data_IF_082280782869
#
_entry.id   IF_082280782869
#
_cell.length_a   1.000
_cell.length_b   1.000
_cell.length_c   1.000
_cell.angle_alpha   90.00
_cell.angle_beta   90.00
_cell.angle_gamma   90.00
#
_symmetry.space_group_name_H-M   'P 1'
#
loop_
_entity.id
_entity.type
_entity.pdbx_description
1 polymer ?
#
# COMPACT_ATOMS: atom_id res chain seq x y z
N UNK A 1 -16.01 4.38 9.07
CA UNK A 1 -16.34 5.44 8.53
C UNK A 1 -15.11 6.30 8.90
N UNK A 2 -14.10 7.37 7.94
CA UNK A 2 -13.47 7.89 8.21
C UNK A 2 -13.88 9.33 8.87
N UNK A 3 -13.34 9.62 10.29
CA UNK A 3 -13.15 10.47 11.01
C UNK A 3 -12.26 11.65 10.33
N UNK A 4 -13.19 13.01 10.34
CA UNK A 4 -12.55 14.44 10.07
C UNK A 4 -12.58 15.00 11.09
N UNK A 5 -11.57 15.82 11.65
CA UNK A 5 -11.15 16.99 12.68
C UNK A 5 -10.35 18.10 11.71
N UNK A 6 -11.33 19.40 12.32
CA UNK A 6 -10.49 20.25 11.60
C UNK A 6 -9.30 20.94 12.94
N UNK A 7 -8.79 21.48 11.83
CA UNK A 7 -7.76 22.04 12.11
C UNK A 7 -7.62 22.77 13.58
N UNK A 8 -8.41 23.51 13.70
CA UNK A 8 -8.67 24.29 14.88
C UNK A 8 -8.89 23.41 16.41
N UNK A 9 -9.66 22.47 16.32
CA UNK A 9 -9.68 21.17 17.19
C UNK A 9 -8.62 20.41 17.50
N UNK A 10 -7.87 20.11 16.37
CA UNK A 10 -6.50 19.33 16.45
C UNK A 10 -6.05 20.17 17.08
N UNK A 11 -5.55 21.46 16.85
CA UNK A 11 -4.73 22.61 17.97
C UNK A 11 -4.73 22.61 19.14
N UNK A 12 -6.12 22.33 19.90
CA UNK A 12 -6.54 22.25 21.10
C UNK A 12 -6.02 20.97 21.94
N UNK A 13 -6.27 20.34 21.51
CA UNK A 13 -5.66 18.85 22.00
C UNK A 13 -4.92 17.78 21.06
N UNK A 14 -3.71 18.39 20.62
CA UNK A 14 -2.72 17.35 19.82
C UNK A 14 -3.06 15.80 20.14
N UNK A 15 -2.12 16.30 21.76
CA UNK A 15 -2.01 15.12 22.40
C UNK A 15 -2.92 13.55 22.34
N UNK A 16 -4.40 14.22 22.76
CA UNK A 16 -5.47 12.88 22.29
C UNK A 16 -5.76 12.96 21.82
N UNK A 17 -5.36 13.52 20.52
CA UNK A 17 -5.99 13.22 19.13
C UNK A 17 -4.38 11.98 18.63
N UNK A 18 -3.73 12.13 18.95
CA UNK A 18 -2.26 11.04 18.75
C UNK A 18 -2.60 9.99 19.91
N UNK A 19 -2.50 9.98 20.93
CA UNK A 19 -3.35 8.98 21.40
C UNK A 19 -4.64 7.94 21.21
N UNK A 20 -5.34 8.62 20.51
CA UNK A 20 -7.02 7.72 19.84
C UNK A 20 -6.40 6.90 18.74
N UNK A 21 -5.37 8.01 17.63
CA UNK A 21 -4.85 7.47 16.65
C UNK A 21 -3.68 6.24 17.13
N UNK A 22 -3.02 5.98 18.01
CA UNK A 22 -1.99 5.16 18.29
C UNK A 22 -2.61 4.11 18.60
N UNK A 23 -3.76 4.10 20.17
CA UNK A 23 -4.63 3.61 20.96
C UNK A 23 -5.57 2.56 20.18
N UNK A 24 -6.04 3.43 19.29
CA UNK A 24 -7.26 2.96 19.17
C UNK A 24 -7.66 2.92 17.78
N UNK A 25 -6.26 2.84 17.27
CA UNK A 25 -5.94 2.55 15.48
C UNK A 25 -6.61 3.29 14.55
N UNK A 26 -7.34 4.45 15.25
CA UNK A 26 -7.74 5.24 14.49
C UNK A 26 -7.26 6.04 13.10
N UNK A 27 -7.97 6.23 12.13
CA UNK A 27 -7.83 7.01 10.78
C UNK A 27 -8.22 8.36 11.16
N UNK A 28 -7.44 9.76 10.90
CA UNK A 28 -8.29 10.60 10.73
C UNK A 28 -7.93 11.81 9.66
N UNK A 29 -8.77 12.38 9.60
CA UNK A 29 -8.35 13.46 8.15
C UNK A 29 -8.44 14.81 9.08
N UNK A 30 -7.08 15.76 8.77
CA UNK A 30 -7.32 16.66 9.41
C UNK A 30 -7.67 18.09 7.97
N UNK A 31 -8.67 18.77 8.84
CA UNK A 31 -9.59 19.65 7.78
C UNK A 31 -9.61 21.04 8.17
N UNK A 32 -9.56 22.37 6.77
CA UNK A 32 -9.38 23.50 7.01
C UNK A 32 -10.46 24.30 6.37
N UNK A 33 -11.47 24.13 7.67
CA UNK A 33 -12.98 25.08 6.35
C UNK A 33 -13.21 23.43 5.91
N UNK A 34 -13.40 23.66 4.56
CA UNK A 34 -13.90 22.21 3.78
C UNK A 34 -12.99 21.32 3.37
N UNK A 35 -11.87 22.28 3.40
CA UNK A 35 -10.64 22.03 2.64
C UNK A 35 -9.85 19.88 3.23
N UNK A 36 -9.61 18.99 2.98
CA UNK A 36 -8.47 17.87 3.38
C UNK A 36 -6.93 18.61 3.46
N UNK A 37 -6.32 18.78 3.88
CA UNK A 37 -5.08 19.10 4.06
C UNK A 37 -4.14 17.96 4.72
N UNK A 38 -4.47 17.11 5.69
CA UNK A 38 -3.25 15.92 6.30
C UNK A 38 -4.50 14.73 6.78
N UNK A 39 -3.87 13.91 6.83
CA UNK A 39 -4.48 12.66 7.23
C UNK A 39 -3.26 12.40 8.64
N UNK A 40 -4.01 12.07 9.86
CA UNK A 40 -3.47 11.40 11.06
C UNK A 40 -3.42 9.79 11.05
N UNK A 41 -2.27 9.00 10.91
CA UNK A 41 -2.17 7.45 11.00
C UNK A 41 -1.81 7.02 11.83
N UNK A 42 -1.82 5.72 12.49
CA UNK A 42 -0.60 4.71 13.24
C UNK A 42 0.24 4.55 12.19
N UNK A 43 1.58 4.69 13.18
CA UNK A 43 2.85 4.59 12.29
C UNK A 43 3.05 3.23 11.59
N UNK A 44 2.67 2.60 12.51
CA UNK A 44 2.79 0.64 11.85
C UNK A 44 1.49 1.00 10.44
N UNK A 45 0.70 1.76 10.46
CA UNK A 45 0.44 1.73 8.62
C UNK A 45 0.89 2.65 8.15
N UNK A 46 1.33 3.78 8.26
CA UNK A 46 1.70 4.25 7.71
C UNK A 46 3.30 3.16 6.83
N UNK A 47 4.31 3.04 7.66
CA UNK A 47 5.45 2.02 7.27
C UNK A 47 5.08 1.07 6.36
N UNK A 48 3.60 0.51 6.70
CA UNK A 48 3.75 -0.67 5.72
C UNK A 48 2.89 -0.36 4.63
N UNK A 49 2.34 1.28 4.20
CA UNK A 49 2.12 2.18 2.77
C UNK A 49 3.03 1.97 2.23
N UNK A 50 4.73 1.90 2.86
CA UNK A 50 5.93 2.62 1.99
C UNK A 50 6.65 1.19 1.96
N UNK A 51 6.22 -0.13 2.64
CA UNK A 51 6.88 -1.66 2.26
C UNK A 51 6.59 -1.81 1.00
N UNK A 52 5.77 -1.63 0.46
CA UNK A 52 5.16 -1.74 -1.24
C UNK A 52 6.16 -0.72 -1.70
N UNK A 53 6.67 -0.29 -1.52
CA UNK A 53 7.59 0.43 -2.38
C UNK A 53 8.63 -0.28 -2.94
N UNK A 54 8.72 -1.84 -2.00
CA UNK A 54 9.81 -2.46 -2.90
C UNK A 54 8.70 -3.55 -3.44
N UNK A 55 8.13 -3.01 -4.19
CA UNK A 55 7.29 -4.06 -5.11
C UNK A 55 8.48 -3.94 -6.42
N UNK A 56 9.49 -4.99 -6.29
CA UNK A 56 9.90 -5.35 -7.30
C UNK A 56 9.58 -4.57 -8.79
N UNK A 57 9.92 -3.16 -9.29
CA UNK A 57 9.46 -3.01 -10.40
C UNK A 57 10.92 -3.99 -11.83
N UNK A 58 10.35 -4.98 -11.81
CA UNK A 58 10.86 -5.71 -12.43
C UNK A 58 11.77 -4.95 -13.44
N UNK A 59 13.25 -4.77 -13.51
CA UNK A 59 13.83 -3.67 -14.95
C UNK A 59 13.38 -4.67 -16.14
N UNK A 60 13.79 -3.78 -17.33
CA UNK A 60 13.40 -4.68 -18.53
C UNK A 60 14.61 -5.72 -18.66
N UNK A 61 15.53 -5.57 -17.98
CA UNK A 61 16.57 -7.01 -18.15
C UNK A 61 16.08 -8.19 -17.24
N UNK A 62 15.65 -7.94 -15.97
CA UNK A 62 15.01 -8.78 -15.04
C UNK A 62 13.30 -9.97 -15.97
N UNK A 63 13.05 -9.02 -16.20
CA UNK A 63 11.77 -9.33 -17.02
C UNK A 63 12.24 -10.55 -18.38
N UNK A 64 13.10 -10.34 -18.94
CA UNK A 64 13.71 -11.18 -20.07
C UNK A 64 14.48 -12.69 -19.67
N UNK A 65 15.61 -12.33 -18.28
CA UNK A 65 15.43 -13.29 -17.63
C UNK A 65 14.47 -14.25 -17.21
N UNK A 66 13.33 -14.38 -16.68
CA UNK A 66 12.50 -14.32 -16.39
C UNK A 66 11.51 -15.27 -17.96
N UNK A 67 11.76 -14.48 -18.87
CA UNK A 67 10.94 -14.84 -20.20
C UNK A 67 12.02 -15.89 -20.20
N UNK A 68 12.99 -16.05 -19.97
CA UNK A 68 13.98 -16.83 -20.77
C UNK A 68 14.16 -17.76 -20.11
N UNK A 69 13.95 -18.03 -18.68
CA UNK A 69 13.94 -18.96 -17.63
C UNK A 69 12.76 -20.14 -18.29
N UNK A 70 11.52 -19.32 -17.76
CA UNK A 70 10.14 -19.63 -17.73
C UNK A 70 9.83 -20.34 -18.77
N UNK A 71 10.84 -20.75 -19.81
CA UNK A 71 10.58 -21.41 -20.94
C UNK A 71 9.92 -23.06 -21.08
N UNK A 72 8.58 -23.70 -21.15
CA UNK A 72 8.75 -24.87 -21.09
C UNK A 72 9.60 -25.51 -22.32
N UNK A 73 10.13 -26.55 -21.56
CA UNK A 73 11.18 -27.54 -22.64
C UNK A 73 10.37 -28.08 -23.64
N UNK A 74 10.85 -28.53 -24.99
CA UNK A 74 10.04 -29.23 -26.07
C UNK A 74 9.35 -30.12 -25.86
N UNK A 75 9.43 -31.34 -24.83
CA UNK A 75 8.43 -32.07 -24.01
C UNK A 75 7.41 -31.82 -23.51
N UNK A 76 8.06 -30.99 -22.49
CA UNK A 76 6.44 -30.00 -21.71
C UNK A 76 5.94 -29.21 -23.09
N UNK A 77 6.38 -28.67 -23.85
CA UNK A 77 5.39 -27.86 -24.87
C UNK A 77 4.64 -28.92 -26.00
N UNK A 78 5.24 -30.06 -26.56
CA UNK A 78 4.46 -31.04 -26.65
C UNK A 78 3.24 -31.71 -25.74
N UNK A 79 3.59 -32.24 -24.74
CA UNK A 79 2.31 -32.34 -23.47
C UNK A 79 1.17 -31.58 -23.61
N UNK A 80 1.87 -30.32 -23.39
CA UNK A 80 0.75 -29.11 -23.15
C UNK A 80 -0.63 -29.38 -24.34
N UNK A 81 0.29 -28.97 -25.77
CA UNK A 81 -0.91 -29.51 -26.22
C UNK A 81 -1.23 -30.98 -26.91
N UNK A 82 -1.25 -31.33 -26.48
CA UNK A 82 -1.63 -33.21 -25.85
C UNK A 82 -2.95 -32.68 -25.17
N UNK A 83 -2.51 -31.83 -23.62
CA UNK A 83 -3.87 -31.86 -23.08
C UNK A 83 -4.59 -30.53 -23.45
N UNK A 84 -4.53 -29.78 -23.83
CA UNK A 84 -5.37 -28.80 -24.32
C UNK A 84 -6.11 -29.12 -25.78
N UNK A 85 -6.03 -29.99 -26.61
CA UNK A 85 -7.14 -31.02 -27.35
C UNK A 85 -8.20 -31.45 -26.79
#
# INVERSE_FOLDING_TARGET
MQQSINMLDFRKSPGEVINEVYYNKKKIILERGKKKMAVVVPIDLYEKLFLDDDIEIYSKERIKEFEKEDKLNKKEQARLKQLLK
#
